data_IF_518837596965
#
_entry.id   IF_518837596965
#
_cell.length_a   1.000
_cell.length_b   1.000
_cell.length_c   1.000
_cell.angle_alpha   90.00
_cell.angle_beta   90.00
_cell.angle_gamma   90.00
#
_symmetry.space_group_name_H-M   'P 1'
#
loop_
_entity.id
_entity.type
_entity.pdbx_description
1 polymer ?
#
# COMPACT_ATOMS: atom_id res chain seq x y z
N UNK A 1 -36.29 -13.37 -52.97
CA UNK A 1 -35.49 -11.87 -52.77
C UNK A 1 -34.79 -12.43 -51.89
N UNK A 2 -33.28 -12.49 -52.10
CA UNK A 2 -32.40 -11.73 -52.27
C UNK A 2 -32.08 -10.56 -51.55
N UNK A 3 -31.55 -10.18 -50.53
CA UNK A 3 -30.16 -9.40 -50.83
C UNK A 3 -29.95 -9.28 -49.28
N UNK A 4 -28.71 -9.98 -48.44
CA UNK A 4 -27.47 -9.25 -48.67
C UNK A 4 -27.02 -8.65 -47.64
N UNK A 5 -26.72 -9.24 -46.30
CA UNK A 5 -25.71 -8.15 -45.60
C UNK A 5 -24.20 -8.07 -46.01
N UNK A 6 -23.32 -7.41 -46.19
CA UNK A 6 -21.96 -7.01 -46.45
C UNK A 6 -21.00 -7.40 -45.31
N UNK A 7 -20.16 -8.50 -45.79
CA UNK A 7 -19.03 -8.85 -45.25
C UNK A 7 -18.49 -7.83 -45.46
N UNK A 8 -17.84 -7.09 -45.13
CA UNK A 8 -16.23 -6.11 -45.01
C UNK A 8 -16.92 -4.73 -44.19
N UNK A 9 -16.10 -4.51 -43.08
CA UNK A 9 -15.73 -3.06 -42.52
C UNK A 9 -14.59 -3.50 -41.69
N UNK A 10 -13.30 -4.19 -42.07
CA UNK A 10 -12.32 -3.73 -41.49
C UNK A 10 -11.62 -1.80 -41.42
N UNK A 11 -11.64 -1.51 -40.52
CA UNK A 11 -11.32 0.04 -40.25
C UNK A 11 -11.42 0.10 -38.66
N UNK A 12 -9.82 -0.47 -38.34
CA UNK A 12 -8.70 1.12 -37.58
C UNK A 12 -9.35 1.23 -36.69
N UNK A 13 -10.11 0.83 -35.18
CA UNK A 13 -10.10 1.61 -34.51
C UNK A 13 -9.40 1.86 -33.47
N UNK A 14 -8.80 2.88 -33.51
CA UNK A 14 -7.38 3.92 -32.85
C UNK A 14 -7.17 3.29 -31.92
N UNK A 15 -6.10 2.24 -31.26
CA UNK A 15 -5.91 2.19 -30.37
C UNK A 15 -4.60 3.39 -29.95
N UNK A 16 -4.54 4.55 -30.02
CA UNK A 16 -3.64 5.10 -29.97
C UNK A 16 -3.30 6.68 -29.18
N UNK A 17 -4.94 6.98 -28.40
CA UNK A 17 -5.03 7.99 -27.91
C UNK A 17 -4.76 8.25 -26.08
N UNK A 18 -5.89 7.04 -25.61
CA UNK A 18 -6.19 7.18 -24.21
C UNK A 18 -5.47 6.20 -23.60
N UNK A 19 -4.14 5.64 -23.85
CA UNK A 19 -3.23 4.95 -23.13
C UNK A 19 -2.51 5.65 -22.22
N UNK A 20 -2.27 7.08 -22.77
CA UNK A 20 -0.91 7.89 -22.19
C UNK A 20 -1.45 8.47 -21.17
N UNK A 21 -2.79 9.10 -21.18
CA UNK A 21 -3.18 10.29 -19.51
C UNK A 21 -3.71 8.77 -18.41
N UNK A 22 -4.24 7.40 -18.78
CA UNK A 22 -4.84 6.55 -17.96
C UNK A 22 -3.17 6.33 -16.71
N UNK A 23 -2.21 5.97 -18.04
CA UNK A 23 -0.73 5.68 -17.21
C UNK A 23 -0.74 6.58 -16.42
N UNK A 24 -0.36 7.81 -17.11
CA UNK A 24 0.01 8.91 -16.54
C UNK A 24 -0.90 9.11 -14.72
N UNK A 25 -1.52 9.22 -15.23
CA UNK A 25 -2.66 8.85 -13.47
C UNK A 25 -2.37 8.04 -12.95
N UNK A 26 -1.90 6.83 -13.07
CA UNK A 26 -1.92 5.80 -12.25
C UNK A 26 -0.10 6.28 -11.99
N UNK A 27 0.46 6.41 -12.57
CA UNK A 27 1.89 6.62 -12.10
C UNK A 27 1.92 8.16 -10.73
N UNK A 28 1.16 9.09 -11.14
CA UNK A 28 0.84 10.20 -10.27
C UNK A 28 0.14 9.30 -8.80
N UNK A 29 -0.74 8.87 -9.13
CA UNK A 29 -1.39 7.94 -7.64
C UNK A 29 -0.41 6.73 -7.36
N UNK A 30 -0.01 5.95 -8.04
CA UNK A 30 1.29 5.54 -7.51
C UNK A 30 2.05 5.89 -6.54
N UNK A 31 2.98 7.13 -6.99
CA UNK A 31 3.76 7.79 -6.41
C UNK A 31 3.40 8.22 -5.15
N UNK A 32 1.91 8.68 -5.13
CA UNK A 32 1.25 9.33 -3.66
C UNK A 32 1.38 8.14 -2.69
N UNK A 33 0.62 7.01 -3.22
CA UNK A 33 0.63 5.93 -2.66
C UNK A 33 1.78 5.12 -1.81
N UNK A 34 3.05 5.56 -2.45
CA UNK A 34 4.59 5.11 -2.30
C UNK A 34 4.87 6.13 -1.09
N UNK A 35 4.58 7.34 -1.40
CA UNK A 35 5.22 8.17 -0.57
C UNK A 35 4.23 8.30 0.93
N UNK A 36 2.98 7.92 1.04
CA UNK A 36 1.99 8.04 2.12
C UNK A 36 2.43 6.77 3.01
N UNK A 37 2.61 5.01 2.28
CA UNK A 37 2.75 4.10 2.80
C UNK A 37 4.62 3.97 3.44
N UNK A 38 5.39 4.96 2.40
CA UNK A 38 6.52 4.95 3.15
C UNK A 38 6.70 5.93 4.59
N UNK A 39 5.81 7.01 4.71
CA UNK A 39 5.98 7.36 5.68
C UNK A 39 4.81 6.85 6.94
N UNK A 40 4.27 5.95 6.94
CA UNK A 40 3.34 5.15 7.46
C UNK A 40 4.20 4.02 8.23
N UNK A 41 5.17 3.79 7.07
CA UNK A 41 6.05 2.74 7.37
C UNK A 41 7.43 2.74 8.17
N UNK A 42 8.11 4.19 8.12
CA UNK A 42 8.98 4.38 8.57
C UNK A 42 8.31 5.17 10.15
N UNK A 43 6.99 5.23 10.42
CA UNK A 43 6.66 6.18 11.75
C UNK A 43 6.79 4.26 12.59
N UNK A 44 6.06 3.24 11.88
CA UNK A 44 6.37 2.14 12.37
C UNK A 44 7.58 1.67 12.67
N UNK A 45 7.93 1.39 11.64
CA UNK A 45 9.62 0.41 11.80
C UNK A 45 10.60 1.34 12.47
N UNK A 46 10.66 2.63 12.78
CA UNK A 46 11.45 3.24 14.24
C UNK A 46 11.15 4.13 15.29
N UNK A 47 9.28 3.71 15.15
CA UNK A 47 9.01 3.70 16.92
C UNK A 47 8.17 2.66 17.32
N UNK A 48 6.95 2.40 16.82
CA UNK A 48 6.25 1.32 17.40
C UNK A 48 7.02 0.03 17.43
N UNK A 49 7.46 -0.88 16.35
CA UNK A 49 8.14 -1.70 16.10
C UNK A 49 9.18 -2.22 17.34
N UNK A 50 9.90 -0.97 17.64
CA UNK A 50 10.84 -1.20 18.72
C UNK A 50 10.01 -0.64 20.06
N UNK A 51 9.14 -0.45 20.03
CA UNK A 51 8.24 -0.05 21.09
C UNK A 51 7.32 -1.54 22.37
N UNK A 52 7.04 -2.60 20.92
CA UNK A 52 6.74 -3.44 20.70
C UNK A 52 7.58 -4.82 21.27
N UNK A 53 8.93 -4.62 20.80
CA UNK A 53 9.98 -5.46 21.13
C UNK A 53 10.13 -5.14 22.34
N UNK A 54 10.16 -4.11 23.06
CA UNK A 54 10.56 -3.91 24.55
C UNK A 54 9.23 -4.03 25.29
N UNK A 55 8.36 -4.10 25.52
CA UNK A 55 6.66 -4.56 25.89
C UNK A 55 6.50 -6.02 25.60
N UNK A 56 7.10 -6.93 25.12
CA UNK A 56 6.78 -8.14 25.11
C UNK A 56 5.74 -8.85 23.48
N UNK A 57 5.60 -8.18 22.62
CA UNK A 57 5.33 -8.22 21.83
C UNK A 57 6.35 -8.75 20.34
N UNK A 58 7.69 -9.30 21.09
CA UNK A 58 8.69 -9.39 19.97
C UNK A 58 8.20 -10.60 18.30
N UNK A 59 7.64 -11.33 18.70
CA UNK A 59 6.80 -11.99 17.15
C UNK A 59 5.89 -11.04 16.58
N UNK A 60 4.94 -10.57 17.22
CA UNK A 60 4.19 -10.14 16.42
C UNK A 60 5.22 -8.54 15.72
N UNK A 61 6.09 -8.07 16.30
CA UNK A 61 7.10 -7.20 15.50
C UNK A 61 8.01 -7.43 14.56
N UNK A 62 7.79 -8.77 14.81
CA UNK A 62 9.33 -9.42 13.42
C UNK A 62 7.75 -9.68 12.36
N UNK A 63 6.55 -10.28 12.58
CA UNK A 63 5.99 -10.62 11.83
C UNK A 63 5.31 -9.12 10.49
N UNK A 64 5.33 -8.09 11.71
CA UNK A 64 4.71 -6.91 10.80
C UNK A 64 5.74 -6.27 9.79
N UNK A 65 7.27 -6.50 10.65
CA UNK A 65 7.77 -5.96 9.77
C UNK A 65 8.11 -6.92 8.40
N UNK A 66 7.76 -8.04 8.43
CA UNK A 66 7.82 -9.26 7.48
C UNK A 66 7.20 -8.28 6.36
N UNK A 67 5.53 -7.88 6.44
CA UNK A 67 4.64 -7.62 5.69
C UNK A 67 4.92 -6.38 5.35
N UNK A 68 5.74 -5.08 5.86
CA UNK A 68 6.56 -4.36 5.33
C UNK A 68 7.04 -4.89 3.69
N UNK A 69 7.98 -6.12 3.86
CA UNK A 69 8.72 -6.35 3.18
C UNK A 69 7.92 -6.57 1.54
N UNK A 70 6.83 -7.51 1.75
CA UNK A 70 5.57 -7.76 1.01
C UNK A 70 4.99 -6.09 -0.09
N UNK A 71 4.66 -5.44 1.56
CA UNK A 71 4.39 -3.95 0.99
C UNK A 71 4.85 -3.50 -0.27
N UNK A 72 6.27 -3.52 -0.32
CA UNK A 72 7.32 -3.02 -0.96
C UNK A 72 7.35 -3.63 -2.37
N UNK A 73 7.17 -4.72 -2.27
CA UNK A 73 7.09 -5.18 -3.15
C UNK A 73 5.85 -5.80 -4.28
N UNK A 74 4.91 -5.33 -3.31
CA UNK A 74 3.65 -4.79 -4.49
C UNK A 74 3.75 -3.85 -5.28
N UNK A 75 4.45 -2.51 -4.14
CA UNK A 75 4.58 -1.29 -4.93
C UNK A 75 5.70 -1.27 -6.36
N UNK A 76 6.27 -2.16 -6.13
CA UNK A 76 7.52 -2.47 -7.03
C UNK A 76 6.74 -2.72 -8.39
N UNK A 77 5.97 -4.10 -7.81
CA UNK A 77 5.27 -4.65 -9.27
C UNK A 77 3.89 -3.72 -9.59
N UNK A 78 3.32 -2.89 -9.00
CA UNK A 78 2.19 -2.12 -9.57
C UNK A 78 2.90 -1.12 -10.79
N UNK A 79 4.53 -0.60 -10.16
CA UNK A 79 5.20 0.21 -11.09
C UNK A 79 5.41 -0.39 -12.47
N UNK A 80 5.95 -1.62 -12.72
CA UNK A 80 5.73 -2.69 -13.86
C UNK A 80 4.67 -2.71 -14.72
N UNK A 81 4.20 -2.51 -14.39
CA UNK A 81 2.36 -2.79 -14.47
C UNK A 81 1.27 -1.31 -15.02
N UNK A 82 1.95 -0.80 -14.71
CA UNK A 82 1.62 0.63 -15.25
C UNK A 82 0.74 0.91 -16.60
N UNK A 83 1.04 0.17 -17.38
CA UNK A 83 0.63 0.44 -18.90
C UNK A 83 -0.15 -1.22 -19.41
N UNK A 84 0.00 -2.02 -18.32
CA UNK A 84 -0.96 -3.43 -18.22
C UNK A 84 -2.42 -3.16 -17.74
N UNK A 85 -3.60 -2.46 -18.16
CA UNK A 85 -4.65 -2.17 -17.17
C UNK A 85 -4.98 -3.91 -16.77
N UNK A 86 -5.08 -4.66 -17.24
CA UNK A 86 -5.94 -6.11 -16.14
C UNK A 86 -4.64 -6.44 -15.33
N UNK A 87 -3.49 -6.58 -15.26
CA UNK A 87 -2.83 -6.72 -14.74
C UNK A 87 -2.88 -5.98 -13.82
N UNK A 88 -2.51 -4.77 -13.47
CA UNK A 88 -2.68 -3.61 -12.72
C UNK A 88 -4.01 -3.72 -11.65
N UNK A 89 -4.71 -3.87 -12.70
CA UNK A 89 -6.26 -4.09 -11.08
C UNK A 89 -6.33 -5.21 -10.46
N UNK A 90 -5.81 -6.58 -10.74
CA UNK A 90 -5.28 -7.52 -10.55
C UNK A 90 -4.80 -7.51 -8.97
N UNK A 91 -3.75 -6.96 -9.49
CA UNK A 91 -2.92 -6.96 -8.73
C UNK A 91 -2.84 -5.75 -6.97
N UNK A 92 -3.62 -4.53 -7.66
CA UNK A 92 -3.61 -3.53 -7.08
C UNK A 92 -5.30 -4.15 -5.68
N UNK A 93 -5.85 -4.82 -6.36
CA UNK A 93 -7.22 -5.03 -5.57
C UNK A 93 -6.65 -6.29 -4.52
N UNK A 94 -5.92 -7.04 -4.64
CA UNK A 94 -5.15 -8.19 -4.20
C UNK A 94 -4.35 -6.94 -2.86
N UNK A 95 -3.44 -6.30 -3.36
CA UNK A 95 -2.49 -5.08 -2.69
C UNK A 95 -3.56 -4.79 -1.39
N UNK A 96 -4.62 -3.99 -2.16
CA UNK A 96 -5.48 -3.49 -1.30
C UNK A 96 -6.10 -4.18 0.05
N UNK A 97 -6.52 -5.24 -0.26
CA UNK A 97 -7.09 -7.07 0.37
C UNK A 97 -5.88 -6.72 1.24
N UNK A 98 -4.74 -6.82 1.09
CA UNK A 98 -3.46 -7.48 2.19
C UNK A 98 -3.66 -5.99 3.34
N UNK A 99 -3.48 -4.76 2.41
CA UNK A 99 -3.29 -3.77 3.55
C UNK A 99 -4.33 -3.36 4.52
N UNK A 100 -5.53 -3.51 3.93
CA UNK A 100 -6.53 -3.45 4.69
C UNK A 100 -6.73 -4.73 5.76
N UNK A 101 -5.94 -5.60 5.28
CA UNK A 101 -5.87 -6.84 6.53
C UNK A 101 -4.86 -6.01 7.36
N UNK A 102 -3.97 -6.19 6.95
CA UNK A 102 -2.67 -5.59 7.97
C UNK A 102 -3.11 -4.55 8.84
N UNK A 103 -3.92 -3.14 8.59
CA UNK A 103 -3.79 -2.39 8.91
C UNK A 103 -5.24 -2.78 10.23
N UNK A 104 -6.00 -3.79 9.87
CA UNK A 104 -7.11 -4.21 10.50
C UNK A 104 -6.54 -4.55 12.10
N UNK A 105 -5.47 -5.54 11.69
CA UNK A 105 -4.74 -6.31 12.31
C UNK A 105 -3.53 -5.49 13.75
N UNK A 106 -3.51 -4.50 13.27
CA UNK A 106 -3.04 -3.35 14.08
C UNK A 106 -3.67 -2.63 14.62
N UNK A 107 -4.89 -1.88 14.16
CA UNK A 107 -5.51 -0.77 14.86
C UNK A 107 -6.53 -1.81 15.68
N UNK A 108 -6.86 -3.14 15.45
CA UNK A 108 -7.73 -3.63 16.30
C UNK A 108 -7.20 -5.10 17.59
N UNK A 109 -6.47 -5.34 17.24
CA UNK A 109 -5.62 -6.50 18.43
C UNK A 109 -4.28 -5.55 18.58
N UNK A 110 -3.33 -5.63 17.52
CA UNK A 110 -2.18 -5.35 18.02
C UNK A 110 -1.54 -4.13 19.07
N UNK A 111 -1.95 -3.09 18.49
CA UNK A 111 -1.93 -1.59 19.16
C UNK A 111 -2.74 -1.39 20.20
N UNK A 112 -3.99 -1.62 20.42
CA UNK A 112 -4.33 -1.84 21.67
C UNK A 112 -3.41 -2.94 22.66
N UNK A 113 -3.61 -4.53 22.62
CA UNK A 113 -2.34 -5.07 23.40
C UNK A 113 -0.75 -4.26 23.54
N UNK A 114 -0.40 -3.01 22.83
CA UNK A 114 0.41 -2.45 23.11
C UNK A 114 0.42 -1.79 24.27
N UNK A 115 -1.01 -0.61 24.06
CA UNK A 115 -1.38 0.15 24.53
C UNK A 115 -1.36 -0.17 26.04
N UNK A 116 -1.93 -1.72 26.48
CA UNK A 116 -2.04 -2.00 27.90
C UNK A 116 -1.09 -2.28 28.52
N UNK A 117 0.09 -2.50 27.72
CA UNK A 117 1.41 -2.94 28.00
C UNK A 117 2.78 -1.85 28.72
N UNK A 118 1.91 -1.02 27.84
CA UNK A 118 2.64 0.70 28.56
C UNK A 118 1.97 2.10 29.19
N UNK A 119 3.08 2.13 30.33
CA UNK A 119 2.56 3.18 31.30
C UNK A 119 2.55 4.48 30.75
N UNK A 120 1.80 5.25 31.23
CA UNK A 120 1.23 6.27 30.32
C UNK A 120 2.11 7.21 29.88
N UNK A 121 3.30 7.42 30.36
CA UNK A 121 4.41 8.18 30.61
C UNK A 121 5.04 7.43 29.20
N UNK A 122 5.07 6.19 28.98
CA UNK A 122 5.65 5.72 27.96
C UNK A 122 4.89 5.90 26.51
N UNK A 123 3.80 6.12 26.73
CA UNK A 123 2.77 6.33 25.74
C UNK A 123 2.93 7.31 25.52
N UNK A 124 2.88 8.27 25.68
CA UNK A 124 3.10 9.96 25.37
C UNK A 124 4.46 10.12 24.97
N UNK A 125 5.70 9.53 25.33
CA UNK A 125 6.84 9.44 24.97
C UNK A 125 6.53 8.73 23.50
N UNK A 126 5.76 7.44 23.20
CA UNK A 126 6.30 6.57 21.82
C UNK A 126 5.59 7.67 20.85
N UNK A 127 3.96 8.28 21.23
CA UNK A 127 3.34 9.13 20.56
C UNK A 127 4.26 10.25 20.12
N UNK A 128 4.95 11.11 20.70
CA UNK A 128 5.74 11.79 20.42
C UNK A 128 7.08 11.24 19.04
N UNK A 129 7.77 10.08 18.97
CA UNK A 129 8.64 9.62 19.05
C UNK A 129 7.68 8.92 17.14
N UNK A 130 6.71 8.23 17.47
CA UNK A 130 6.42 8.29 16.08
C UNK A 130 6.23 9.41 14.89
N UNK A 131 5.08 10.75 15.32
CA UNK A 131 5.27 11.59 14.94
C UNK A 131 6.55 12.59 14.64
N UNK A 132 7.48 12.24 15.07
CA UNK A 132 9.03 12.89 14.95
C UNK A 132 9.67 12.29 13.59
N UNK A 133 9.42 10.67 14.03
CA UNK A 133 9.90 9.91 12.79
C UNK A 133 8.84 10.04 11.12
N UNK A 134 7.53 10.41 11.67
CA UNK A 134 6.94 10.66 10.17
C UNK A 134 7.03 12.19 10.04
N UNK A 135 7.21 13.33 10.53
CA UNK A 135 8.36 14.08 9.92
C UNK A 135 9.06 14.25 8.60
N UNK A 136 10.02 13.05 8.92
CA UNK A 136 11.39 12.99 7.85
C UNK A 136 10.70 12.54 6.55
N UNK A 137 9.40 12.76 6.43
CA UNK A 137 8.87 12.55 4.88
C UNK A 137 7.94 13.26 4.79
N UNK A 138 7.73 14.50 5.27
CA UNK A 138 6.76 15.64 5.68
C UNK A 138 6.86 16.15 4.37
#
# INVERSE_FOLDING_TARGET
MLVGFPLSFCSSIQIGGALCTTSTKRLILLAQLKHALGKHALEEENAIYPAMRQHGLLAESYTLHAEHGYVKQYLYKLTDLVKDNDAFQLKLANFRCDIETHMRDEEHDLFPRLKLALEKADGDYLARRMNQEGLKLA
#
